data_IF_773208781155
#
_entry.id   IF_773208781155
#
_cell.length_a   1.000
_cell.length_b   1.000
_cell.length_c   1.000
_cell.angle_alpha   90.00
_cell.angle_beta   90.00
_cell.angle_gamma   90.00
#
_symmetry.space_group_name_H-M   'P 1'
#
loop_
_entity.id
_entity.type
_entity.pdbx_description
1 polymer ?
#
# COMPACT_ATOMS: atom_id res chain seq x y z
N UNK A 1 -7.40 -12.85 10.43
CA UNK A 1 -6.11 -12.57 11.55
C UNK A 1 -6.02 -10.72 10.38
N UNK A 2 -5.39 -10.07 12.02
CA UNK A 2 -5.09 -9.03 11.53
C UNK A 2 -3.45 -8.71 11.75
N UNK A 3 -2.80 -8.21 10.92
CA UNK A 3 -1.47 -7.84 10.79
C UNK A 3 -1.28 -6.22 10.77
N UNK A 4 -0.38 -5.89 11.86
CA UNK A 4 -0.34 -3.94 12.67
C UNK A 4 0.49 -3.55 11.60
N UNK A 5 0.15 -2.73 10.82
CA UNK A 5 1.28 -1.80 10.12
C UNK A 5 1.76 -0.50 10.46
N UNK A 6 0.30 0.35 11.02
CA UNK A 6 0.82 1.56 11.58
C UNK A 6 1.31 1.23 13.42
N UNK A 7 2.32 2.09 13.75
CA UNK A 7 2.74 2.58 14.82
C UNK A 7 1.32 2.02 15.94
N UNK A 8 2.19 1.52 17.70
CA UNK A 8 0.74 1.35 18.32
C UNK A 8 -0.29 0.48 17.62
N UNK A 9 -0.49 -0.25 16.20
CA UNK A 9 -1.29 -1.12 16.17
C UNK A 9 -0.97 -2.47 16.19
N UNK A 10 -1.86 -3.34 17.00
CA UNK A 10 -1.83 -4.45 17.57
C UNK A 10 -2.28 -5.87 16.59
N UNK A 11 -1.08 -6.42 16.17
CA UNK A 11 -1.44 -7.69 15.28
C UNK A 11 -2.21 -9.09 16.21
N UNK A 12 -2.93 -10.10 15.67
CA UNK A 12 -3.44 -10.82 15.95
C UNK A 12 -2.64 -11.77 17.12
N UNK A 13 -2.51 -12.36 17.87
CA UNK A 13 -1.83 -13.10 18.81
C UNK A 13 -1.48 -14.84 18.35
N UNK A 14 -0.97 -14.87 17.76
CA UNK A 14 -1.72 -16.26 17.10
C UNK A 14 -1.73 -17.23 18.47
N UNK A 15 -0.94 -17.36 19.34
CA UNK A 15 -0.73 -18.60 20.31
C UNK A 15 -2.15 -18.87 20.94
N UNK A 16 -2.80 -17.32 21.16
CA UNK A 16 -3.74 -16.91 22.16
C UNK A 16 -4.88 -17.19 21.25
N UNK A 17 -5.00 -16.82 19.90
CA UNK A 17 -5.96 -17.58 18.01
C UNK A 17 -6.13 -18.89 18.44
N UNK A 18 -4.93 -19.81 18.82
CA UNK A 18 -4.48 -21.21 18.35
C UNK A 18 -5.01 -21.85 19.03
N UNK A 19 -4.99 -21.34 20.71
CA UNK A 19 -5.66 -22.26 21.91
C UNK A 19 -7.09 -22.87 21.58
N UNK A 20 -8.06 -22.02 21.34
CA UNK A 20 -8.98 -23.02 20.98
C UNK A 20 -9.46 -23.85 19.63
N UNK A 21 -8.44 -23.55 18.39
CA UNK A 21 -8.64 -24.04 17.40
C UNK A 21 -7.96 -25.52 17.98
N UNK A 22 -6.99 -25.69 18.67
CA UNK A 22 -6.21 -26.85 19.09
C UNK A 22 -6.50 -27.80 19.86
N UNK A 23 -7.67 -27.02 20.92
CA UNK A 23 -8.98 -27.83 21.88
C UNK A 23 -9.82 -28.13 21.15
N UNK A 24 -10.43 -27.58 20.13
CA UNK A 24 -11.70 -28.29 19.37
C UNK A 24 -11.20 -29.56 18.29
N UNK A 25 -9.73 -29.70 17.68
CA UNK A 25 -9.21 -30.59 16.93
C UNK A 25 -8.98 -31.82 18.02
N UNK A 26 -8.96 -31.69 19.26
CA UNK A 26 -8.53 -32.59 20.08
C UNK A 26 -9.57 -33.34 20.40
N UNK A 27 -10.67 -32.22 20.93
CA UNK A 27 -12.31 -33.36 21.46
C UNK A 27 -12.89 -33.66 19.77
N UNK A 28 -12.48 -33.24 18.62
CA UNK A 28 -13.12 -34.05 17.47
C UNK A 28 -12.45 -35.40 17.60
N UNK A 29 -11.11 -35.47 17.42
CA UNK A 29 -10.02 -36.61 17.57
C UNK A 29 -10.80 -37.25 18.49
N UNK A 30 -11.05 -37.18 19.63
CA UNK A 30 -11.57 -38.25 21.03
C UNK A 30 -12.96 -38.52 20.74
N UNK A 31 -13.90 -37.68 19.89
CA UNK A 31 -14.67 -38.14 19.57
C UNK A 31 -15.75 -38.98 18.57
N UNK A 32 -14.45 -38.51 17.60
CA UNK A 32 -15.12 -39.21 16.24
C UNK A 32 -13.58 -40.33 15.87
N UNK A 33 -12.68 -40.74 17.07
CA UNK A 33 -11.43 -41.77 16.54
C UNK A 33 -10.83 -41.39 15.59
N UNK A 34 -11.13 -40.60 14.94
CA UNK A 34 -9.57 -39.77 13.76
C UNK A 34 -9.04 -38.44 14.06
N UNK A 35 -7.94 -37.97 13.80
CA UNK A 35 -7.48 -36.54 13.79
C UNK A 35 -7.88 -36.03 12.33
N UNK A 36 -8.08 -34.84 12.27
CA UNK A 36 -8.11 -33.86 11.10
C UNK A 36 -6.78 -32.81 11.13
N UNK A 37 -6.43 -32.92 10.00
CA UNK A 37 -5.24 -31.84 9.34
C UNK A 37 -5.84 -30.29 9.34
N UNK A 38 -5.12 -29.38 10.10
CA UNK A 38 -5.18 -27.70 9.60
C UNK A 38 -4.75 -27.61 8.91
N UNK A 39 -4.53 -26.74 7.82
CA UNK A 39 -4.06 -25.91 6.92
C UNK A 39 -4.63 -24.57 6.82
N UNK A 40 -3.36 -23.05 7.38
CA UNK A 40 -3.37 -22.00 6.99
C UNK A 40 -2.46 -21.36 5.76
N UNK A 41 -3.51 -20.69 5.30
CA UNK A 41 -2.79 -19.56 4.21
C UNK A 41 -1.97 -18.00 4.62
N UNK A 42 -1.48 -18.29 5.72
CA UNK A 42 -1.09 -16.80 5.99
C UNK A 42 -0.18 -15.83 5.43
N UNK A 43 -0.27 -15.58 4.08
CA UNK A 43 0.15 -14.95 3.45
C UNK A 43 0.37 -13.29 3.71
N UNK A 44 -0.45 -12.82 4.26
CA UNK A 44 -0.30 -11.08 4.77
C UNK A 44 0.93 -11.13 6.25
N UNK A 45 0.68 -12.16 6.74
CA UNK A 45 1.62 -12.51 8.23
C UNK A 45 3.36 -11.96 7.90
N UNK A 46 3.68 -13.10 6.29
CA UNK A 46 4.79 -13.48 6.49
C UNK A 46 5.18 -11.45 5.32
N UNK A 47 4.65 -11.46 4.87
CA UNK A 47 5.24 -9.93 3.63
C UNK A 47 4.47 -8.50 3.79
N UNK A 48 3.70 -8.40 4.49
CA UNK A 48 2.70 -7.19 4.89
C UNK A 48 3.66 -6.17 5.08
N UNK A 49 4.49 -6.07 6.11
CA UNK A 49 5.32 -5.34 6.14
C UNK A 49 7.19 -5.76 5.67
N UNK A 50 6.94 -6.27 4.87
CA UNK A 50 8.16 -6.79 3.94
C UNK A 50 8.15 -6.09 2.84
N UNK A 51 7.59 -5.23 2.27
CA UNK A 51 7.45 -4.41 1.37
C UNK A 51 6.80 -2.93 1.64
N UNK A 52 7.15 -1.80 0.68
CA UNK A 52 7.06 -0.30 0.41
C UNK A 52 7.22 -0.31 -0.75
N UNK A 53 6.28 0.87 -1.02
CA UNK A 53 6.00 1.52 -2.31
C UNK A 53 6.51 2.63 -1.89
N UNK A 54 7.98 3.16 -2.67
CA UNK A 54 8.51 4.65 -3.12
C UNK A 54 8.07 5.41 -4.23
N UNK A 55 7.86 6.67 -3.67
CA UNK A 55 7.28 7.57 -4.46
C UNK A 55 8.11 8.88 -4.45
N UNK A 56 7.26 9.74 -5.66
CA UNK A 56 8.14 11.32 -5.47
C UNK A 56 6.77 12.25 -4.97
N UNK A 57 7.38 13.06 -4.24
CA UNK A 57 6.30 14.34 -4.27
C UNK A 57 6.42 15.05 -5.61
N UNK A 58 5.41 15.28 -6.38
CA UNK A 58 5.17 16.04 -7.70
C UNK A 58 4.81 17.20 -7.45
N UNK A 59 3.83 17.55 -6.66
CA UNK A 59 3.37 19.04 -5.96
C UNK A 59 2.75 18.98 -4.74
N UNK A 60 2.73 20.70 -4.27
CA UNK A 60 2.24 20.60 -2.95
C UNK A 60 1.16 21.30 -3.14
N UNK A 61 -0.18 21.58 -2.58
CA UNK A 61 -1.29 22.17 -2.83
C UNK A 61 -1.90 23.03 -1.35
N UNK A 62 -2.02 24.10 -0.95
CA UNK A 62 -2.85 24.72 -0.25
C UNK A 62 -4.21 25.07 -0.48
N UNK A 63 -5.03 24.41 -0.08
CA UNK A 63 -6.57 24.63 -0.35
C UNK A 63 -6.92 26.17 0.76
N UNK A 64 -6.27 27.09 1.37
CA UNK A 64 -6.27 27.76 2.41
C UNK A 64 -6.89 27.47 3.60
N UNK A 65 -7.28 28.85 4.54
CA UNK A 65 -7.59 28.48 5.89
C UNK A 65 -8.04 27.34 6.37
N UNK A 66 -9.16 27.34 5.44
CA UNK A 66 -10.65 25.92 5.87
C UNK A 66 -10.75 24.93 5.38
N UNK A 67 -9.03 24.69 4.23
CA UNK A 67 -9.00 23.73 3.75
C UNK A 67 -7.94 22.79 3.92
N UNK A 68 -7.10 21.74 3.12
CA UNK A 68 -6.00 20.55 3.38
C UNK A 68 -4.90 21.43 2.54
N UNK A 69 -3.82 21.12 3.05
CA UNK A 69 -2.62 20.76 2.47
C UNK A 69 -2.03 19.51 1.35
N UNK A 70 -2.58 19.26 0.60
CA UNK A 70 -2.06 18.38 -0.26
C UNK A 70 -0.69 18.00 -0.67
N UNK A 71 -0.01 17.07 -0.22
CA UNK A 71 1.34 16.34 -1.37
C UNK A 71 0.65 15.41 -2.44
N UNK A 72 0.80 15.70 -3.22
CA UNK A 72 0.16 15.04 -4.84
C UNK A 72 1.64 13.65 -5.15
N UNK A 73 1.18 13.00 -5.19
CA UNK A 73 2.91 12.00 -5.49
C UNK A 73 2.69 10.99 -7.20
N UNK A 74 3.69 10.40 -7.40
CA UNK A 74 3.81 10.03 -8.92
C UNK A 74 3.51 8.31 -8.52
N UNK A 75 2.50 8.31 -7.58
CA UNK A 75 1.71 7.27 -7.59
C UNK A 75 0.20 6.82 -7.20
N UNK A 76 -0.21 6.21 -6.57
CA UNK A 76 -1.73 6.07 -5.71
C UNK A 76 -2.58 4.72 -6.05
N UNK A 77 -3.58 4.52 -6.41
CA UNK A 77 -4.52 3.65 -6.18
C UNK A 77 -3.58 2.52 -7.01
N UNK A 78 -3.05 3.02 -8.02
CA UNK A 78 -2.03 1.81 -9.54
C UNK A 78 -1.18 0.97 -8.79
N UNK A 79 -0.73 1.15 -7.05
CA UNK A 79 0.21 0.50 -6.81
C UNK A 79 -0.30 0.36 -5.43
N UNK A 80 -1.16 0.64 -4.59
CA UNK A 80 -1.86 0.79 -3.96
C UNK A 80 -2.84 0.90 -2.99
N UNK A 81 -3.72 0.26 -3.60
CA UNK A 81 -5.53 0.52 -3.85
C UNK A 81 -6.01 0.44 -2.14
N UNK A 82 -5.29 -0.54 -1.14
CA UNK A 82 -5.89 -0.21 -0.14
C UNK A 82 -6.74 0.41 0.57
N UNK A 83 -5.80 1.62 0.75
CA UNK A 83 -6.74 2.73 1.47
C UNK A 83 -7.82 3.28 0.35
N UNK A 84 -7.60 3.42 -0.78
CA UNK A 84 -9.20 3.99 -1.87
C UNK A 84 -10.07 2.81 -1.59
N UNK A 85 -9.88 1.39 -1.49
CA UNK A 85 -10.67 0.48 -1.26
C UNK A 85 -11.43 0.17 -0.30
N UNK A 86 -10.53 -0.03 0.93
CA UNK A 86 -11.11 -0.39 2.75
C UNK A 86 -10.53 0.61 3.71
N UNK A 87 -10.35 1.91 3.52
CA UNK A 87 -9.85 3.21 4.32
C UNK A 87 -8.53 2.44 5.16
N UNK A 88 -7.93 1.43 4.78
CA UNK A 88 -6.67 0.76 5.22
C UNK A 88 -5.67 1.75 5.04
N UNK A 89 -4.95 1.63 6.62
CA UNK A 89 -3.98 2.60 6.46
C UNK A 89 -2.60 2.06 6.28
N UNK A 90 -2.13 3.22 6.36
CA UNK A 90 -0.44 2.68 5.93
C UNK A 90 0.69 3.58 6.56
N UNK A 91 1.65 3.30 7.16
CA UNK A 91 3.12 4.05 7.17
C UNK A 91 3.28 5.06 6.43
N UNK A 92 3.78 6.21 6.40
CA UNK A 92 4.04 7.23 5.37
C UNK A 92 4.95 7.83 6.09
N UNK A 93 6.23 8.06 5.19
CA UNK A 93 7.17 9.22 5.42
C UNK A 93 7.66 9.78 4.78
N UNK A 94 8.36 11.21 4.28
CA UNK A 94 8.84 11.69 3.57
C UNK A 94 10.11 11.69 3.92
N UNK A 95 10.92 11.75 3.13
CA UNK A 95 12.32 11.31 3.07
C UNK A 95 13.18 12.82 2.29
N UNK A 96 13.55 13.86 2.89
CA UNK A 96 14.17 14.83 2.29
C UNK A 96 15.42 14.86 1.49
N UNK A 97 15.88 15.35 0.92
CA UNK A 97 16.92 15.31 -0.12
C UNK A 97 18.02 15.27 0.59
N UNK A 98 17.72 16.56 1.00
CA UNK A 98 19.50 16.79 2.40
C UNK A 98 19.10 16.71 3.68
N UNK A 99 20.43 16.05 3.61
CA UNK A 99 20.11 15.75 5.33
C UNK A 99 19.63 16.94 6.57
N UNK A 100 18.59 17.74 6.72
CA UNK A 100 18.51 18.92 7.04
C UNK A 100 16.86 18.73 8.03
N UNK A 101 16.82 19.64 9.28
CA UNK A 101 15.81 18.98 10.33
C UNK A 101 14.38 20.12 9.66
N UNK A 102 13.39 19.81 9.29
CA UNK A 102 12.31 20.14 8.66
C UNK A 102 11.17 20.02 9.73
N UNK A 103 10.00 20.95 9.74
CA UNK A 103 9.17 21.24 10.87
C UNK A 103 8.54 19.81 10.43
N UNK A 104 7.65 19.58 11.23
CA UNK A 104 6.01 18.89 11.17
C UNK A 104 4.97 19.52 11.08
N UNK A 105 4.00 18.86 9.55
CA UNK A 105 3.27 19.30 8.88
C UNK A 105 2.17 18.98 8.46
N UNK A 106 0.86 18.79 8.85
CA UNK A 106 -0.26 18.44 8.07
C UNK A 106 -0.28 18.30 6.86
N UNK A 107 -0.47 16.71 6.29
CA UNK A 107 -0.81 16.87 5.01
C UNK A 107 -2.00 15.60 4.76
N UNK A 108 -3.02 15.89 3.85
CA UNK A 108 -3.73 14.97 3.21
C UNK A 108 -2.27 14.36 1.89
N UNK A 109 -2.25 13.18 1.37
CA UNK A 109 -1.78 12.01 0.49
C UNK A 109 -2.77 11.50 -0.68
N UNK A 110 -2.35 12.67 -1.66
CA UNK A 110 -3.28 12.07 -2.90
C UNK A 110 -2.41 11.41 -4.23
N UNK A 111 -2.90 10.61 -4.54
CA UNK A 111 -2.01 9.68 -5.78
C UNK A 111 -2.20 10.97 -6.96
N UNK A 112 -1.92 10.19 -7.75
CA UNK A 112 -1.56 10.96 -9.61
C UNK A 112 -3.00 10.35 -10.35
N UNK A 113 -3.77 9.84 -9.77
CA UNK A 113 -5.07 9.09 -10.91
C UNK A 113 -6.12 10.32 -10.73
N UNK A 114 -7.01 10.76 -11.96
CA UNK A 114 -8.24 11.32 -11.90
C UNK A 114 -8.76 11.04 -11.61
N UNK A 115 -9.25 10.76 -9.60
CA UNK A 115 -10.25 9.63 -9.17
C UNK A 115 -10.19 10.52 -7.71
N UNK A 116 -11.24 11.01 -6.99
CA UNK A 116 -11.22 11.25 -5.84
C UNK A 116 -11.28 10.57 -4.59
N UNK A 117 -11.34 9.46 -5.04
CA UNK A 117 -10.92 8.03 -4.03
C UNK A 117 -9.09 7.80 -4.06
N UNK A 118 -8.48 8.63 -4.74
CA UNK A 118 -7.14 8.55 -4.78
C UNK A 118 -6.36 8.52 -4.10
N UNK A 119 -6.64 8.82 -2.40
CA UNK A 119 -6.25 9.23 -1.23
C UNK A 119 -5.35 7.96 -0.70
N UNK A 120 -4.00 8.36 -0.35
CA UNK A 120 -3.46 7.76 0.74
C UNK A 120 -3.61 7.59 2.10
N UNK A 121 -4.20 8.68 2.51
CA UNK A 121 -4.95 9.11 3.83
C UNK A 121 -6.04 9.30 4.27
N UNK A 122 -6.88 8.16 3.90
CA UNK A 122 -8.37 8.23 4.19
C UNK A 122 -8.81 8.09 5.77
N UNK A 123 -9.30 8.08 6.26
CA UNK A 123 -10.25 7.82 7.44
C UNK A 123 -9.71 6.48 7.82
N UNK A 124 -9.69 5.53 9.01
CA UNK A 124 -9.62 4.15 8.96
C UNK A 124 -11.00 3.27 8.84
N UNK A 125 -10.80 2.49 8.53
CA UNK A 125 -12.48 2.05 7.71
C UNK A 125 -13.32 2.58 6.75
N UNK A 126 -13.08 3.74 6.66
CA UNK A 126 -13.73 4.90 5.10
C UNK A 126 -12.48 5.53 4.54
N UNK A 127 -12.95 4.70 3.74
CA UNK A 127 -12.69 5.26 2.16
C UNK A 127 -12.87 6.63 1.69
N UNK A 128 -13.90 7.07 2.16
CA UNK A 128 -14.45 8.53 1.74
C UNK A 128 -14.12 9.61 2.75
N UNK A 129 -13.49 9.44 3.52
CA UNK A 129 -13.19 10.36 4.49
C UNK A 129 -11.64 9.97 4.65
N UNK A 130 -11.46 11.33 5.25
CA UNK A 130 -10.08 12.02 5.00
C UNK A 130 -9.75 12.36 6.38
N UNK A 131 -8.46 11.87 6.40
CA UNK A 131 -7.41 11.72 7.33
C UNK A 131 -6.39 12.82 7.47
N UNK A 132 -5.79 13.88 8.09
CA UNK A 132 -4.41 14.71 7.57
C UNK A 132 -3.42 13.67 8.62
N UNK A 133 -2.31 13.40 8.11
CA UNK A 133 -1.19 12.92 8.41
C UNK A 133 0.17 14.07 8.52
N UNK A 134 0.50 13.99 10.11
CA UNK A 134 1.82 14.62 10.50
C UNK A 134 2.91 14.41 10.24
N UNK A 135 3.80 15.06 9.30
CA UNK A 135 4.74 14.02 8.36
C UNK A 135 5.72 15.50 8.39
N UNK A 136 7.63 15.11 7.99
CA UNK A 136 8.54 16.15 7.38
C UNK A 136 7.82 16.84 6.32
N UNK A 137 8.35 18.13 6.57
CA UNK A 137 7.92 19.01 5.31
C UNK A 137 8.20 18.85 4.34
N UNK A 138 7.43 19.14 3.07
CA UNK A 138 8.37 18.13 2.12
C UNK A 138 8.45 19.15 1.32
N UNK A 139 9.28 19.36 0.62
CA UNK A 139 9.80 19.35 -1.15
C UNK A 139 9.22 18.66 -2.10
N UNK A 140 8.96 19.18 -3.20
CA UNK A 140 8.84 18.80 -4.90
C UNK A 140 10.17 18.18 -5.09
N UNK A 141 9.80 16.64 -5.79
CA UNK A 141 11.01 15.70 -5.63
C UNK A 141 11.77 15.11 -4.51
N UNK A 142 11.06 15.51 -2.94
CA UNK A 142 11.68 14.22 -2.19
C UNK A 142 10.60 13.12 -2.15
N UNK A 143 11.80 12.10 -2.20
CA UNK A 143 11.37 10.85 -1.65
C UNK A 143 9.90 10.60 -0.88
N UNK A 144 8.57 10.01 -0.92
CA UNK A 144 7.73 9.36 -0.15
C UNK A 144 7.75 7.89 0.24
N UNK A 145 8.28 7.29 1.29
CA UNK A 145 7.81 5.87 2.00
C UNK A 145 6.76 5.44 2.05
N UNK A 146 5.80 4.85 1.46
CA UNK A 146 4.36 3.95 1.94
C UNK A 146 5.07 2.58 2.57
N UNK A 147 5.08 2.54 3.82
CA UNK A 147 5.25 0.76 4.46
C UNK A 147 4.31 0.19 4.38
N UNK A 148 4.52 -1.21 4.80
CA UNK A 148 3.19 -2.33 4.78
C UNK A 148 2.48 -2.84 3.49
N UNK A 149 3.18 -2.73 2.28
CA UNK A 149 3.24 -2.69 0.57
C UNK A 149 3.09 -3.92 0.45
N UNK A 150 3.91 -4.93 1.04
CA UNK A 150 3.76 -6.15 0.23
C UNK A 150 2.96 -7.07 0.39
N UNK A 151 1.27 -6.88 0.73
CA UNK A 151 0.56 -7.92 0.73
C UNK A 151 -0.69 -7.02 -0.11
N UNK A 152 -1.42 -7.49 -0.90
CA UNK A 152 -2.87 -7.02 -1.41
C UNK A 152 -2.53 -5.14 -1.65
N UNK A 153 -0.99 -5.24 -2.46
CA UNK A 153 -0.54 -3.79 -2.91
C UNK A 153 -0.92 -4.39 -4.17
N UNK A 154 0.79 -4.04 -4.75
CA UNK A 154 1.12 -4.61 -6.23
C UNK A 154 0.03 -5.98 -7.11
N UNK A 155 -0.37 -6.46 -6.29
CA UNK A 155 -1.39 -8.14 -7.06
C UNK A 155 -2.52 -7.27 -6.85
N UNK A 156 -3.05 -6.21 -5.85
CA UNK A 156 -4.20 -6.28 -5.75
C UNK A 156 -4.67 -4.80 -6.63
N UNK A 157 -3.68 -3.90 -7.18
CA UNK A 157 -3.67 -2.86 -7.68
C UNK A 157 -4.58 -2.35 -8.77
N UNK A 158 -5.23 -1.04 -9.24
CA UNK A 158 -5.66 -0.71 -10.57
C UNK A 158 -5.31 -0.75 -11.39
N UNK A 159 -4.41 -1.63 -11.95
CA UNK A 159 -3.38 -1.46 -12.95
C UNK A 159 -3.82 -0.99 -14.07
N UNK A 160 -2.89 0.17 -15.03
CA UNK A 160 -3.41 1.17 -15.68
C UNK A 160 -4.82 2.04 -15.68
N UNK A 161 -5.13 2.18 -14.68
CA UNK A 161 -5.77 3.16 -14.68
C UNK A 161 -5.16 4.70 -14.86
N UNK A 162 -6.17 5.46 -15.49
CA UNK A 162 -5.75 6.94 -16.37
C UNK A 162 -4.92 5.90 -17.13
N UNK A 163 -4.64 4.97 -17.70
CA UNK A 163 -3.04 4.71 -18.73
C UNK A 163 -1.60 4.84 -18.25
N UNK A 164 -1.91 4.65 -16.67
CA UNK A 164 -0.28 4.80 -16.19
C UNK A 164 0.31 3.45 -15.64
N UNK A 165 1.27 3.46 -17.11
CA UNK A 165 2.02 1.59 -16.64
C UNK A 165 2.40 1.51 -15.16
N UNK A 166 2.28 0.09 -15.12
CA UNK A 166 2.72 -0.40 -13.65
C UNK A 166 4.37 0.13 -13.53
N UNK A 167 4.22 0.16 -12.08
CA UNK A 167 5.88 0.88 -11.20
C UNK A 167 6.81 -0.45 -11.50
N UNK A 168 8.12 -0.24 -11.72
CA UNK A 168 9.34 -1.16 -11.19
C UNK A 168 9.32 -2.03 -10.00
N UNK A 169 9.27 -3.04 -9.92
CA UNK A 169 10.07 -3.55 -8.60
C UNK A 169 11.26 -4.26 -8.62
N UNK A 170 11.80 -3.72 -7.19
CA UNK A 170 12.88 -4.47 -6.58
C UNK A 170 13.02 -5.27 -5.27
N UNK A 171 14.05 -6.22 -5.35
CA UNK A 171 13.95 -6.70 -3.81
C UNK A 171 15.15 -6.18 -3.55
N UNK A 172 15.69 -5.97 -2.22
CA UNK A 172 16.69 -5.67 -1.50
C UNK A 172 16.91 -6.92 -0.33
N UNK A 173 17.97 -7.62 -0.86
CA UNK A 173 18.47 -8.80 -0.11
C UNK A 173 18.92 -8.76 1.22
N UNK A 174 19.50 -9.35 1.70
CA UNK A 174 20.01 -9.24 3.11
C UNK A 174 21.19 -8.54 3.48
N UNK A 175 21.95 -8.86 2.64
CA UNK A 175 23.04 -8.05 1.98
C UNK A 175 23.40 -6.99 1.66
N UNK A 176 22.39 -6.18 1.43
CA UNK A 176 22.23 -4.73 1.19
C UNK A 176 22.00 -4.69 -0.40
N UNK A 177 22.28 -5.81 -1.55
CA UNK A 177 22.21 -6.28 -2.89
C UNK A 177 20.91 -6.07 -3.25
N UNK A 178 20.61 -5.12 -4.13
CA UNK A 178 19.11 -4.70 -4.92
C UNK A 178 19.05 -5.38 -6.16
N UNK A 179 17.95 -5.73 -6.55
CA UNK A 179 17.88 -6.86 -7.72
C UNK A 179 16.45 -6.42 -8.58
N UNK A 180 16.45 -6.34 -9.54
CA UNK A 180 14.75 -5.98 -10.21
C UNK A 180 14.17 -7.01 -10.21
N UNK A 181 12.86 -6.97 -9.83
CA UNK A 181 12.32 -8.23 -10.31
C UNK A 181 11.29 -8.05 -10.93
N UNK A 182 10.53 -7.13 -11.24
CA UNK A 182 9.91 -6.32 -12.25
C UNK A 182 10.09 -5.27 -13.15
N UNK A 183 10.20 -4.96 -14.34
CA UNK A 183 10.60 -3.62 -15.12
C UNK A 183 9.39 -2.84 -15.13
N UNK A 184 9.77 -1.68 -15.12
CA UNK A 184 8.36 -0.13 -15.47
C UNK A 184 8.10 -0.67 -16.73
N UNK A 185 6.58 -0.79 -16.70
CA UNK A 185 5.77 -1.50 -17.86
C UNK A 185 5.74 0.54 -18.82
N UNK A 186 5.96 -0.17 -19.98
CA UNK A 186 5.86 0.63 -21.17
C UNK A 186 4.62 1.18 -21.39
N UNK A 187 4.07 2.12 -22.16
CA UNK A 187 2.91 2.69 -23.12
C UNK A 187 2.75 2.03 -23.85
N UNK A 188 3.92 1.02 -24.66
CA UNK A 188 3.42 0.31 -25.79
C UNK A 188 3.06 -0.91 -25.24
N UNK A 189 3.44 -1.65 -24.07
CA UNK A 189 2.85 -2.55 -23.38
C UNK A 189 1.31 -2.21 -22.43
N UNK A 190 1.19 -1.06 -22.23
CA UNK A 190 -0.28 -1.10 -22.15
C UNK A 190 -0.90 -1.28 -23.51
N UNK A 191 -0.58 -0.29 -24.60
CA UNK A 191 -1.63 -0.39 -25.33
C UNK A 191 -1.47 -1.94 -26.35
N UNK A 192 -0.22 -2.89 -25.85
CA UNK A 192 0.20 -4.12 -26.86
C UNK A 192 -1.77 -4.99 -27.29
N UNK A 193 -2.72 -4.71 -26.46
CA UNK A 193 -3.58 -5.26 -27.13
C UNK A 193 -4.65 -4.56 -27.98
N UNK A 194 -4.49 -3.55 -27.55
CA UNK A 194 -5.83 -2.75 -28.58
C UNK A 194 -4.91 -2.95 -30.00
N UNK A 195 -6.38 -2.95 -30.99
CA UNK A 195 -6.51 -3.03 -31.85
C UNK A 195 -7.58 -1.60 -32.81
N UNK A 196 -6.74 -1.16 -34.33
CA UNK A 196 -7.48 -0.10 -34.66
C UNK A 196 -8.15 -0.77 -35.63
N UNK A 197 -9.45 -0.43 -35.41
CA UNK A 197 -10.59 -1.17 -36.62
C UNK A 197 -10.01 -0.79 -37.91
N UNK A 198 -10.03 -1.03 -39.12
CA UNK A 198 -9.60 -0.80 -40.67
C UNK A 198 -10.40 -0.10 -41.34
N UNK A 199 -11.79 0.65 -40.26
CA UNK A 199 -12.46 1.61 -41.30
C UNK A 199 -11.90 2.98 -40.28
N UNK A 200 -10.95 3.12 -39.52
CA UNK A 200 -10.50 4.16 -38.30
C UNK A 200 -9.28 4.48 -39.30
N UNK A 201 -8.95 3.47 -39.94
CA UNK A 201 -7.39 3.78 -40.60
C UNK A 201 -7.49 3.85 -42.16
#
# INVERSE_FOLDING_TARGET
>A
YKVGRMEGEQSTDLQEAGKPIVSEFERFAQEHGRQLHLEIEPGTFFVANAGALIASVMDIVDTGVDGYRFLKIDSGMTEVLRPSLYGAQHPIVVVPREDEERASVEYLIAGHCCESGDVLTPEPDNPEGLQTRFLTEAEIGDPMVIGGSGAYCAGMAAKNYNSFPEASEVILARDGSIHLTRKRQTLDQVLENEELPAHLT
#
